data_IF_252180319021
#
_entry.id   IF_252180319021
#
_cell.length_a   1.000
_cell.length_b   1.000
_cell.length_c   1.000
_cell.angle_alpha   90.00
_cell.angle_beta   90.00
_cell.angle_gamma   90.00
#
_symmetry.space_group_name_H-M   'P 1'
#
loop_
_entity.id
_entity.type
_entity.pdbx_description
1 polymer ?
#
# COMPACT_ATOMS: atom_id res chain seq x y z
N UNK A 1 5.90 24.39 -29.32
CA UNK A 1 6.38 24.82 -30.58
C UNK A 1 5.11 25.40 -31.09
N UNK A 2 3.63 25.47 -31.27
CA UNK A 2 2.51 26.64 -31.50
C UNK A 2 3.14 28.02 -30.64
N UNK A 3 3.29 28.24 -29.45
CA UNK A 3 3.57 29.57 -28.59
C UNK A 3 4.80 30.18 -29.48
N UNK A 4 6.02 28.69 -29.76
CA UNK A 4 7.35 29.70 -30.36
C UNK A 4 6.97 30.12 -31.45
N UNK A 5 6.37 29.56 -32.10
CA UNK A 5 5.69 30.32 -34.00
C UNK A 5 5.08 31.60 -33.83
N UNK A 6 4.08 31.73 -32.92
CA UNK A 6 2.97 32.79 -32.49
C UNK A 6 4.02 33.89 -31.85
N UNK A 7 4.57 33.46 -30.82
CA UNK A 7 4.75 34.61 -29.71
C UNK A 7 6.28 34.66 -29.69
N UNK A 8 6.99 33.77 -30.30
CA UNK A 8 8.86 34.00 -30.32
C UNK A 8 9.48 32.61 -29.16
N UNK A 9 10.98 32.66 -29.65
CA UNK A 9 10.99 31.29 -28.68
C UNK A 9 11.66 32.21 -27.37
N UNK A 10 11.76 33.29 -27.29
CA UNK A 10 11.83 33.72 -25.76
C UNK A 10 10.78 33.74 -24.83
N UNK A 11 9.64 34.71 -25.43
CA UNK A 11 8.51 33.76 -24.60
C UNK A 11 8.04 32.57 -24.76
N UNK A 12 8.10 31.86 -25.91
CA UNK A 12 8.23 30.28 -25.20
C UNK A 12 8.93 29.78 -24.29
N UNK A 13 10.01 29.91 -24.53
CA UNK A 13 11.18 29.27 -22.97
C UNK A 13 10.77 29.98 -21.56
N UNK A 14 9.88 31.40 -21.44
CA UNK A 14 10.02 31.91 -20.66
C UNK A 14 8.47 30.98 -19.78
N UNK A 15 7.74 30.98 -20.75
CA UNK A 15 6.32 30.14 -20.56
C UNK A 15 6.75 28.66 -20.22
N UNK A 16 7.69 28.25 -20.59
CA UNK A 16 8.09 26.62 -20.10
C UNK A 16 8.16 26.72 -18.99
N UNK A 17 9.13 27.50 -18.41
CA UNK A 17 9.44 28.02 -16.91
C UNK A 17 8.71 27.52 -15.96
N UNK A 18 7.98 29.07 -16.59
CA UNK A 18 6.39 29.34 -15.41
C UNK A 18 5.53 28.13 -15.46
N UNK A 19 5.45 26.80 -16.49
CA UNK A 19 4.46 25.98 -16.45
C UNK A 19 5.27 25.11 -15.43
N UNK A 20 6.87 24.85 -15.40
CA UNK A 20 7.53 23.86 -14.67
C UNK A 20 7.29 24.31 -13.08
N UNK A 21 7.42 25.32 -12.69
CA UNK A 21 7.85 25.84 -11.56
C UNK A 21 6.30 26.07 -11.00
N UNK A 22 5.16 25.67 -11.47
CA UNK A 22 3.50 25.77 -11.50
C UNK A 22 3.67 23.70 -11.09
N UNK A 23 4.19 23.25 -11.66
CA UNK A 23 4.47 21.72 -11.08
C UNK A 23 3.40 20.93 -12.60
N UNK A 24 3.51 21.65 -13.45
CA UNK A 24 2.51 21.25 -14.74
C UNK A 24 2.90 20.16 -14.86
N UNK A 25 4.22 19.31 -15.37
CA UNK A 25 4.40 18.10 -15.36
C UNK A 25 4.26 17.01 -14.33
N UNK A 26 4.27 17.63 -13.23
CA UNK A 26 3.40 16.90 -12.03
C UNK A 26 2.40 16.91 -12.05
N UNK A 27 1.68 17.19 -12.49
CA UNK A 27 0.53 17.62 -12.60
C UNK A 27 -0.16 16.82 -13.79
N UNK A 28 0.21 16.86 -14.89
CA UNK A 28 -0.02 16.03 -16.01
C UNK A 28 0.27 14.19 -15.58
N UNK A 29 1.63 14.62 -15.07
CA UNK A 29 1.24 12.75 -14.76
C UNK A 29 0.36 12.13 -14.03
N UNK A 30 0.35 12.51 -12.98
CA UNK A 30 -0.41 12.42 -12.25
C UNK A 30 -2.13 12.27 -12.67
N UNK A 31 -2.54 13.48 -13.68
CA UNK A 31 -3.42 13.75 -14.19
C UNK A 31 -4.25 11.92 -15.15
N UNK A 32 -3.29 12.05 -15.94
CA UNK A 32 -2.49 10.68 -16.93
C UNK A 32 -2.56 9.11 -15.79
N UNK A 33 -2.04 9.38 -14.87
CA UNK A 33 -2.17 8.03 -13.87
C UNK A 33 -3.82 7.67 -13.56
N UNK A 34 -4.42 9.12 -13.30
CA UNK A 34 -6.11 8.86 -12.75
C UNK A 34 -6.87 8.47 -14.18
N UNK A 35 -6.55 8.62 -15.45
CA UNK A 35 -7.46 8.77 -16.63
C UNK A 35 -7.07 6.50 -17.02
N UNK A 36 -5.85 6.57 -16.74
CA UNK A 36 -5.32 5.24 -17.01
C UNK A 36 -5.60 4.16 -16.36
N UNK A 37 -5.38 4.86 -14.98
CA UNK A 37 -6.43 3.79 -13.90
C UNK A 37 -7.78 3.28 -14.13
N UNK A 38 -8.26 4.35 -14.39
CA UNK A 38 -10.28 4.41 -14.54
C UNK A 38 -10.24 3.43 -15.95
N UNK A 39 -9.82 4.06 -16.62
CA UNK A 39 -9.79 3.56 -18.33
C UNK A 39 -9.73 1.94 -18.21
N UNK A 40 -8.47 1.97 -17.64
CA UNK A 40 -8.43 -0.03 -17.40
C UNK A 40 -9.29 -0.42 -16.54
N UNK A 41 -9.83 0.18 -15.50
CA UNK A 41 -10.46 -0.56 -14.63
C UNK A 41 -12.37 -0.74 -15.51
N UNK A 42 -12.37 0.16 -16.23
CA UNK A 42 -13.50 0.26 -16.98
C UNK A 42 -13.44 -0.81 -17.98
N UNK A 43 -12.33 -0.91 -18.64
CA UNK A 43 -11.98 -2.40 -19.62
C UNK A 43 -12.26 -3.47 -18.95
N UNK A 44 -11.81 -3.80 -17.90
CA UNK A 44 -11.44 -4.76 -17.15
C UNK A 44 -12.72 -5.43 -16.64
N UNK A 45 -13.30 -4.39 -15.55
CA UNK A 45 -14.27 -5.23 -15.17
C UNK A 45 -15.59 -4.44 -15.41
N UNK A 46 -15.88 -3.56 -16.11
CA UNK A 46 -17.10 -2.58 -16.49
C UNK A 46 -17.41 -1.55 -15.00
N UNK A 47 -18.46 -0.80 -15.45
CA UNK A 47 -19.41 -0.48 -14.00
C UNK A 47 -18.42 0.90 -14.09
N UNK A 48 -18.85 2.10 -14.50
CA UNK A 48 -18.62 3.52 -14.87
C UNK A 48 -19.12 4.11 -13.48
N UNK A 49 -18.65 4.72 -12.36
CA UNK A 49 -19.43 5.32 -11.44
C UNK A 49 -19.05 7.23 -11.41
N UNK A 50 -20.17 7.47 -11.72
CA UNK A 50 -20.01 9.38 -11.53
C UNK A 50 -19.28 9.97 -10.36
N UNK A 51 -18.62 10.40 -9.91
CA UNK A 51 -18.19 11.14 -9.06
C UNK A 51 -18.61 12.70 -9.22
N UNK A 52 -19.07 13.34 -8.81
CA UNK A 52 -19.54 14.82 -8.86
C UNK A 52 -18.39 15.35 -8.68
N UNK A 53 -17.68 16.49 -9.43
CA UNK A 53 -16.81 17.34 -9.51
C UNK A 53 -17.57 18.39 -8.81
N UNK A 54 -17.36 18.79 -7.83
CA UNK A 54 -18.14 19.94 -6.78
C UNK A 54 -17.90 21.46 -8.29
N UNK A 55 -19.38 21.90 -7.72
CA UNK A 55 -19.30 23.54 -8.63
C UNK A 55 -18.68 24.62 -8.16
N UNK A 56 -17.53 25.04 -8.11
CA UNK A 56 -16.90 26.39 -7.60
C UNK A 56 -15.74 26.19 -8.01
N UNK A 57 -14.67 27.49 -7.59
CA UNK A 57 -13.50 27.85 -7.65
C UNK A 57 -12.89 27.75 -6.29
N UNK A 58 -13.14 26.38 -5.13
CA UNK A 58 -12.87 26.37 -3.95
C UNK A 58 -10.94 25.96 -3.87
N UNK A 59 -10.11 26.80 -3.75
CA UNK A 59 -8.92 26.29 -3.02
C UNK A 59 -9.18 26.23 -1.44
N UNK A 60 -9.52 24.82 -1.87
CA UNK A 60 -9.86 23.85 -0.36
C UNK A 60 -8.82 23.13 -0.47
N UNK A 61 -8.33 22.88 1.09
CA UNK A 61 -7.80 21.97 1.64
C UNK A 61 -8.21 20.48 1.90
N UNK A 62 -8.23 19.39 0.96
CA UNK A 62 -8.28 18.33 1.52
C UNK A 62 -7.60 17.55 2.12
N UNK A 63 -8.37 16.37 2.72
CA UNK A 63 -7.80 15.72 4.13
C UNK A 63 -7.08 14.85 4.07
N UNK A 64 -6.05 14.20 4.56
CA UNK A 64 -5.33 12.87 4.13
C UNK A 64 -6.28 11.62 4.17
N UNK A 65 -7.31 11.97 5.02
CA UNK A 65 -8.49 11.22 4.28
C UNK A 65 -8.84 10.57 2.82
N UNK A 66 -9.20 11.72 2.64
CA UNK A 66 -10.01 11.85 1.13
C UNK A 66 -8.83 11.23 0.14
N UNK A 67 -7.51 12.34 0.81
CA UNK A 67 -6.81 11.87 -0.61
C UNK A 67 -6.39 10.89 -0.59
N UNK A 68 -6.29 9.99 0.72
CA UNK A 68 -6.51 8.29 0.56
C UNK A 68 -7.10 7.60 0.24
N UNK A 69 -8.51 8.05 0.27
CA UNK A 69 -9.86 7.25 -0.56
C UNK A 69 -9.88 7.79 -2.19
N UNK A 70 -9.24 8.81 -2.20
CA UNK A 70 -9.55 9.44 -4.07
C UNK A 70 -8.18 8.33 -4.39
N UNK A 71 -7.08 8.24 -4.12
CA UNK A 71 -5.81 8.03 -4.89
C UNK A 71 -4.72 6.86 -4.00
N UNK A 72 -5.67 6.13 -3.37
CA UNK A 72 -5.00 4.75 -2.86
C UNK A 72 -4.48 3.75 -4.17
N UNK A 73 -5.85 3.08 -4.80
CA UNK A 73 -5.89 2.46 -5.82
C UNK A 73 -4.96 3.01 -7.04
N UNK A 74 -5.20 4.19 -7.59
CA UNK A 74 -4.66 4.57 -8.97
C UNK A 74 -3.36 5.33 -8.79
N UNK A 75 -2.62 5.43 -7.51
CA UNK A 75 -1.66 6.34 -7.24
C UNK A 75 -0.62 5.48 -6.17
N UNK A 76 -0.86 5.50 -5.12
CA UNK A 76 -0.30 5.67 -3.64
C UNK A 76 0.42 4.03 -4.02
N UNK A 77 -0.56 2.96 -4.30
CA UNK A 77 -0.22 1.47 -4.39
C UNK A 77 0.86 1.19 -5.37
N UNK A 78 0.27 1.79 -6.54
CA UNK A 78 1.37 1.63 -7.93
C UNK A 78 2.40 2.68 -8.00
N UNK A 79 2.58 3.39 -7.00
CA UNK A 79 3.91 4.59 -6.63
C UNK A 79 4.52 3.68 -5.90
N UNK A 80 4.14 2.89 -5.20
CA UNK A 80 5.03 2.31 -4.12
C UNK A 80 5.42 0.74 -4.82
N UNK A 81 4.56 -0.02 -5.00
CA UNK A 81 4.92 -1.08 -6.20
C UNK A 81 6.35 -0.18 -7.30
N UNK A 82 6.01 0.68 -8.03
CA UNK A 82 7.71 1.19 -9.29
C UNK A 82 8.50 1.44 -7.98
N UNK A 83 8.06 1.98 -6.56
CA UNK A 83 9.49 2.49 -5.99
C UNK A 83 9.95 1.30 -5.76
N UNK A 84 9.32 0.22 -5.30
CA UNK A 84 10.18 -0.97 -4.63
C UNK A 84 10.62 -1.78 -5.84
N UNK A 85 10.48 -1.96 -7.30
CA UNK A 85 10.19 -2.21 -8.31
C UNK A 85 12.34 -1.65 -8.92
N UNK A 86 11.90 -0.41 -8.62
CA UNK A 86 13.24 0.71 -9.11
C UNK A 86 14.39 0.28 -7.62
N UNK A 87 14.23 0.41 -6.33
CA UNK A 87 14.89 -0.71 -5.47
C UNK A 87 15.60 -1.87 -5.64
N UNK A 88 14.65 -2.95 -5.86
CA UNK A 88 15.18 -3.83 -6.40
C UNK A 88 16.33 -3.99 -8.16
N UNK A 89 15.50 -3.42 -8.60
CA UNK A 89 16.59 -2.78 -9.96
C UNK A 89 18.21 -2.37 -9.69
N UNK A 90 17.78 -1.36 -9.02
CA UNK A 90 19.36 -0.58 -7.92
C UNK A 90 20.19 -1.55 -7.69
N UNK A 91 19.50 -2.87 -6.65
CA UNK A 91 20.06 -3.73 -5.29
C UNK A 91 20.62 -5.33 -6.34
N UNK A 92 19.76 -5.39 -7.87
CA UNK A 92 20.11 -6.31 -8.26
C UNK A 92 20.34 -6.36 -9.57
N UNK A 93 19.98 -5.49 -10.43
CA UNK A 93 20.42 -5.16 -11.50
C UNK A 93 21.89 -5.47 -11.90
N UNK A 94 22.07 -5.92 -13.28
CA UNK A 94 23.41 -6.06 -13.59
C UNK A 94 23.47 -5.05 -15.04
N UNK A 95 22.82 -4.31 -15.19
CA UNK A 95 22.85 -3.50 -16.64
C UNK A 95 23.07 -1.80 -16.49
N UNK A 96 22.61 -1.50 -15.28
CA UNK A 96 23.87 -0.28 -14.83
C UNK A 96 24.05 -0.71 -13.56
N UNK A 97 25.25 -0.63 -13.12
CA UNK A 97 25.83 -1.07 -12.35
C UNK A 97 26.41 0.57 -11.75
N UNK A 98 26.77 1.46 -12.74
CA UNK A 98 27.48 2.93 -12.04
C UNK A 98 26.20 3.24 -11.34
N UNK A 99 26.31 4.58 -11.11
CA UNK A 99 25.29 5.05 -10.17
C UNK A 99 24.89 6.05 -11.52
N UNK A 100 25.37 6.62 -12.05
CA UNK A 100 24.94 7.66 -13.29
C UNK A 100 23.92 6.84 -14.47
N UNK A 101 24.72 5.41 -14.60
CA UNK A 101 23.38 4.94 -15.51
C UNK A 101 22.40 4.40 -15.05
N UNK A 102 22.10 4.52 -14.01
CA UNK A 102 21.13 3.75 -13.09
C UNK A 102 20.23 5.04 -13.13
N UNK A 103 20.65 6.68 -12.63
CA UNK A 103 20.38 7.45 -12.57
C UNK A 103 19.14 7.64 -13.78
N UNK A 104 20.40 7.85 -14.71
CA UNK A 104 19.84 8.19 -16.06
C UNK A 104 18.49 7.35 -17.08
N UNK A 105 18.64 5.89 -16.63
CA UNK A 105 18.02 4.63 -17.24
C UNK A 105 16.82 4.53 -15.76
N UNK A 106 16.39 5.56 -15.14
CA UNK A 106 15.44 5.35 -13.98
C UNK A 106 14.82 6.66 -13.48
N UNK A 107 15.28 7.71 -13.75
CA UNK A 107 15.06 9.13 -13.74
C UNK A 107 13.68 9.62 -14.11
N UNK A 108 12.61 9.06 -15.53
CA UNK A 108 12.11 9.00 -15.82
C UNK A 108 10.54 8.49 -14.68
N UNK A 109 10.92 7.19 -14.58
CA UNK A 109 10.24 6.28 -13.54
C UNK A 109 10.30 6.52 -12.07
N UNK A 110 11.37 7.33 -11.40
CA UNK A 110 11.70 8.11 -10.50
C UNK A 110 10.25 9.43 -10.61
N UNK A 111 10.92 10.10 -11.14
CA UNK A 111 9.70 11.54 -11.49
C UNK A 111 8.35 10.94 -11.36
N UNK A 112 7.81 9.69 -12.12
CA UNK A 112 6.58 9.35 -11.92
C UNK A 112 6.34 8.82 -10.70
N UNK A 113 7.30 7.64 -9.97
CA UNK A 113 7.04 7.54 -8.36
C UNK A 113 6.31 8.80 -8.04
N UNK A 114 7.22 9.71 -7.74
CA UNK A 114 7.09 10.50 -7.04
C UNK A 114 6.11 11.56 -7.07
N UNK A 115 6.15 11.75 -8.73
CA UNK A 115 4.62 12.43 -8.50
C UNK A 115 3.18 11.74 -8.36
N UNK A 116 3.20 10.56 -8.56
CA UNK A 116 2.17 9.83 -7.95
C UNK A 116 1.90 9.81 -6.57
N UNK A 117 3.15 9.89 -5.81
CA UNK A 117 3.14 9.81 -4.29
C UNK A 117 2.65 10.87 -3.45
N UNK A 118 3.11 12.16 -4.32
CA UNK A 118 3.39 13.70 -3.63
C UNK A 118 2.28 14.28 -4.33
N UNK A 119 2.02 14.38 -5.48
CA UNK A 119 0.90 15.78 -6.43
C UNK A 119 0.29 15.61 -5.68
N UNK A 120 -0.82 14.99 -4.81
CA UNK A 120 -1.94 15.29 -3.80
C UNK A 120 -1.86 16.23 -2.61
N UNK A 121 -0.38 16.38 -2.53
CA UNK A 121 -0.33 17.00 -1.02
C UNK A 121 0.69 18.40 -1.38
N UNK A 122 1.40 17.98 -2.43
CA UNK A 122 2.14 19.22 -3.93
C UNK A 122 1.02 20.32 -4.02
N UNK A 123 -0.45 19.80 -4.59
CA UNK A 123 -1.21 20.80 -5.36
C UNK A 123 -2.64 20.86 -4.22
N UNK A 124 -2.24 20.40 -2.98
CA UNK A 124 -3.56 20.86 -1.95
C UNK A 124 -3.29 21.89 -1.43
N UNK A 125 -4.14 22.93 -1.04
CA UNK A 125 -3.95 24.14 -0.61
C UNK A 125 -3.50 24.03 0.94
N UNK A 126 -2.63 24.45 1.53
CA UNK A 126 -2.20 24.45 3.19
C UNK A 126 -1.43 22.89 3.05
N UNK A 127 -1.05 21.98 2.55
CA UNK A 127 -0.70 21.04 2.43
C UNK A 127 0.40 20.51 2.97
N UNK A 128 1.23 21.53 3.63
CA UNK A 128 2.39 21.09 4.37
C UNK A 128 2.76 22.49 5.72
N UNK A 129 0.87 22.89 5.78
CA UNK A 129 0.84 23.49 7.20
C UNK A 129 0.88 22.78 8.11
N UNK A 130 1.51 22.81 9.04
CA UNK A 130 2.17 21.71 10.72
C UNK A 130 0.90 21.53 11.34
N UNK A 131 0.14 22.35 11.17
CA UNK A 131 -1.21 22.53 12.23
C UNK A 131 -2.23 21.74 11.44
N UNK A 132 -2.20 21.68 10.12
CA UNK A 132 -3.38 21.50 8.98
C UNK A 132 -2.65 19.73 9.26
N UNK A 133 -1.44 18.96 8.98
CA UNK A 133 -0.91 18.66 8.96
C UNK A 133 -1.30 17.25 10.16
N UNK A 134 -0.94 18.03 11.56
CA UNK A 134 -1.58 17.74 12.86
C UNK A 134 -2.89 16.85 12.74
N UNK A 135 -3.95 17.97 12.61
CA UNK A 135 -5.64 17.61 12.79
C UNK A 135 -5.64 17.07 11.02
N UNK A 136 -4.86 16.75 10.69
CA UNK A 136 -5.15 15.58 9.30
C UNK A 136 -4.92 14.20 9.82
N UNK A 137 -3.76 14.01 10.16
CA UNK A 137 -3.07 12.86 10.71
C UNK A 137 -3.96 12.45 11.80
N UNK A 138 -4.52 13.05 12.57
CA UNK A 138 -5.55 12.63 13.95
C UNK A 138 -6.59 12.10 13.11
N UNK A 139 -7.66 12.64 12.16
CA UNK A 139 -8.63 12.41 11.15
C UNK A 139 -8.44 11.57 10.48
N UNK A 140 -7.15 10.95 9.89
CA UNK A 140 -6.64 9.83 9.35
C UNK A 140 -6.66 8.74 10.17
N UNK A 141 -6.16 8.83 11.44
CA UNK A 141 -5.40 7.61 12.46
C UNK A 141 -6.95 7.12 13.39
N UNK A 142 -8.00 8.13 13.33
CA UNK A 142 -9.31 8.03 13.95
C UNK A 142 -10.13 6.97 12.72
N UNK A 143 -10.24 7.25 11.27
CA UNK A 143 -10.98 6.89 10.49
C UNK A 143 -10.24 5.36 10.04
N UNK A 144 -8.76 5.34 10.07
CA UNK A 144 -8.43 4.13 9.68
C UNK A 144 -8.57 2.67 11.06
N UNK A 145 -8.82 3.84 12.34
CA UNK A 145 -9.06 2.56 13.04
C UNK A 145 -10.56 2.06 13.60
N UNK A 146 -10.98 2.84 12.70
CA UNK A 146 -12.96 2.77 12.62
C UNK A 146 -13.41 1.48 11.82
N UNK A 147 -14.37 0.70 12.71
CA UNK A 147 -14.67 -0.31 12.00
C UNK A 147 -16.06 -0.14 11.18
N UNK A 148 -16.53 -0.88 10.40
CA UNK A 148 -17.01 -0.36 9.38
C UNK A 148 -18.66 -1.37 9.78
N UNK A 149 -19.77 -1.63 9.21
CA UNK A 149 -20.86 -1.94 9.77
C UNK A 149 -22.20 -1.36 8.27
N UNK A 150 -23.06 -2.38 8.62
CA UNK A 150 -24.59 -2.11 7.62
C UNK A 150 -24.77 -0.94 7.85
N UNK A 151 -24.67 0.19 6.66
CA UNK A 151 -25.04 1.23 6.63
C UNK A 151 -23.37 2.83 7.02
N UNK A 152 -22.56 2.39 7.68
CA UNK A 152 -21.53 3.42 7.92
C UNK A 152 -20.86 3.67 6.90
N UNK A 153 -20.60 5.28 6.00
CA UNK A 153 -19.98 5.96 5.28
C UNK A 153 -19.17 5.30 5.01
N UNK A 154 -18.06 5.57 3.76
CA UNK A 154 -17.14 5.39 3.46
C UNK A 154 -15.82 6.65 4.36
N UNK A 155 -16.96 7.31 3.96
CA UNK A 155 -16.15 8.92 4.69
C UNK A 155 -16.09 8.41 6.56
N UNK A 156 -16.35 7.63 6.71
CA UNK A 156 -16.40 7.26 8.86
C UNK A 156 -15.51 6.61 9.22
N UNK A 157 -15.36 5.49 8.04
CA UNK A 157 -14.63 4.22 8.08
C UNK A 157 -13.60 3.65 7.12
N UNK A 158 -12.67 3.60 6.84
CA UNK A 158 -11.15 2.64 6.31
C UNK A 158 -12.27 1.11 5.49
N UNK A 159 -12.63 0.57 6.56
CA UNK A 159 -13.25 -0.99 6.38
C UNK A 159 -14.65 -0.56 5.00
N UNK A 160 -15.42 0.33 5.53
CA UNK A 160 -16.44 0.75 4.66
C UNK A 160 -16.15 1.21 3.27
N UNK A 161 -15.05 1.91 3.60
CA UNK A 161 -14.51 2.41 2.23
C UNK A 161 -13.68 1.46 1.44
N UNK A 162 -13.17 0.72 2.03
CA UNK A 162 -12.12 -0.82 1.44
C UNK A 162 -13.19 -1.28 0.50
N UNK A 163 -14.40 -2.04 0.98
CA UNK A 163 -15.39 -2.85 0.67
C UNK A 163 -16.18 -2.24 -0.49
N UNK A 164 -16.44 -0.37 -0.33
CA UNK A 164 -16.80 -0.19 -1.25
C UNK A 164 -15.70 0.09 -2.67
N UNK A 165 -14.47 0.80 -2.35
CA UNK A 165 -13.27 0.59 -3.56
C UNK A 165 -13.41 -0.59 -4.19
N UNK A 166 -13.52 -1.76 -3.73
CA UNK A 166 -13.80 -3.03 -4.16
C UNK A 166 -15.16 -3.75 -4.73
N UNK A 167 -15.85 -3.01 -5.07
CA UNK A 167 -17.13 -3.47 -5.33
C UNK A 167 -17.48 -3.58 -6.66
N UNK A 168 -16.25 -2.88 -7.82
CA UNK A 168 -16.16 -3.67 -8.77
C UNK A 168 -16.02 -5.19 -8.92
N UNK A 169 -15.74 -5.59 -8.62
CA UNK A 169 -15.03 -6.99 -8.30
C UNK A 169 -15.68 -8.12 -7.81
N UNK A 170 -17.16 -7.65 -7.46
CA UNK A 170 -18.01 -8.24 -7.31
C UNK A 170 -18.70 -8.74 -8.31
N UNK A 171 -18.87 -7.60 -9.33
CA UNK A 171 -19.55 -7.92 -10.44
C UNK A 171 -18.87 -8.63 -11.82
N UNK A 172 -17.83 -8.64 -11.65
CA UNK A 172 -16.44 -8.61 -12.63
C UNK A 172 -16.59 -10.48 -13.20
N UNK A 173 -16.48 -11.04 -14.23
CA UNK A 173 -17.01 -12.24 -15.02
C UNK A 173 -15.47 -12.72 -14.98
N UNK A 174 -15.79 -14.00 -14.83
CA UNK A 174 -14.79 -15.12 -14.89
C UNK A 174 -13.44 -14.51 -15.44
N UNK A 175 -13.47 -14.13 -16.87
CA UNK A 175 -12.24 -13.54 -17.24
C UNK A 175 -11.42 -12.33 -16.80
N UNK A 176 -11.98 -11.52 -16.25
CA UNK A 176 -11.87 -10.50 -15.54
C UNK A 176 -10.86 -11.00 -14.10
N UNK A 177 -11.85 -11.86 -13.71
CA UNK A 177 -10.98 -12.26 -12.36
C UNK A 177 -9.75 -13.28 -12.84
N UNK A 178 -9.48 -13.71 -13.90
CA UNK A 178 -8.61 -14.58 -14.13
C UNK A 178 -7.58 -13.67 -14.15
N UNK A 179 -7.19 -12.18 -15.47
CA UNK A 179 -7.06 -11.56 -15.25
C UNK A 179 -6.42 -10.99 -14.10
N UNK A 180 -6.93 -11.08 -13.46
CA UNK A 180 -6.69 -9.82 -11.93
C UNK A 180 -5.54 -11.06 -11.46
N UNK A 181 -6.12 -12.74 -11.32
CA UNK A 181 -4.61 -13.46 -10.81
C UNK A 181 -3.76 -13.77 -11.77
N UNK A 182 -3.73 -13.90 -12.97
CA UNK A 182 -2.28 -13.46 -13.65
C UNK A 182 -1.66 -12.57 -13.52
N UNK A 183 -2.22 -10.95 -13.31
CA UNK A 183 -1.39 -10.01 -13.16
C UNK A 183 -1.09 -9.84 -11.68
N UNK A 184 -1.63 -10.66 -11.08
CA UNK A 184 -1.18 -10.70 -9.76
C UNK A 184 0.16 -11.78 -9.09
N UNK A 185 0.40 -12.82 -10.60
CA UNK A 185 1.83 -13.84 -10.25
C UNK A 185 2.28 -12.72 -10.37
N UNK A 186 2.74 -11.87 -10.84
CA UNK A 186 3.94 -10.68 -10.90
C UNK A 186 4.66 -11.00 -9.57
N UNK A 187 3.85 -10.57 -8.69
CA UNK A 187 4.72 -10.50 -7.45
C UNK A 187 5.05 -11.70 -6.74
N UNK A 188 4.92 -13.06 -7.07
CA UNK A 188 5.80 -14.14 -6.72
C UNK A 188 6.72 -14.65 -7.79
N UNK A 189 7.04 -13.76 -9.14
CA UNK A 189 7.71 -13.99 -9.64
C UNK A 189 9.11 -12.80 -8.95
N UNK A 190 8.77 -11.72 -8.29
CA UNK A 190 9.50 -10.69 -7.75
C UNK A 190 10.08 -11.54 -6.58
N UNK A 191 8.82 -11.86 -5.64
CA UNK A 191 9.67 -12.64 -4.10
C UNK A 191 11.23 -13.71 -4.71
N UNK A 192 10.46 -14.29 -5.96
CA UNK A 192 11.36 -15.72 -6.64
C UNK A 192 12.63 -15.06 -6.85
N UNK A 193 12.53 -13.82 -7.42
CA UNK A 193 13.76 -13.17 -8.18
C UNK A 193 14.90 -12.18 -6.86
N UNK A 194 13.94 -12.12 -5.72
CA UNK A 194 15.10 -11.57 -4.97
C UNK A 194 15.16 -12.81 -3.52
N UNK A 195 14.20 -13.80 -3.77
CA UNK A 195 14.82 -14.84 -3.28
C UNK A 195 15.89 -15.65 -3.95
N UNK A 196 16.27 -15.66 -5.24
CA UNK A 196 17.74 -15.94 -5.77
C UNK A 196 18.61 -15.35 -5.78
N UNK A 197 18.47 -14.33 -5.47
CA UNK A 197 19.67 -12.91 -5.20
C UNK A 197 19.82 -13.13 -3.77
N UNK A 198 19.51 -13.90 -3.06
CA UNK A 198 19.76 -13.90 -1.56
C UNK A 198 21.23 -14.38 -1.38
N UNK A 199 21.88 -14.07 -0.25
CA UNK A 199 23.97 -14.18 -0.43
C UNK A 199 23.95 -15.71 -0.68
N UNK A 200 24.78 -15.90 -1.17
CA UNK A 200 25.54 -17.49 -1.38
C UNK A 200 24.59 -18.65 -2.17
N UNK A 201 24.82 -18.21 -3.81
CA UNK A 201 24.79 -19.84 -4.39
C UNK A 201 25.48 -19.51 -5.79
N UNK A 202 26.76 -19.84 -4.62
CA UNK A 202 28.14 -19.35 -5.81
C UNK A 202 28.62 -20.55 -6.11
N UNK A 203 27.76 -21.91 -6.29
CA UNK A 203 27.88 -22.97 -7.05
C UNK A 203 26.75 -23.78 -8.28
N UNK A 204 26.98 -23.52 -9.37
CA UNK A 204 26.12 -23.46 -9.75
C UNK A 204 24.78 -24.27 -10.19
N UNK A 205 25.00 -25.22 -9.70
CA UNK A 205 24.46 -26.62 -9.47
C UNK A 205 24.05 -26.90 -8.10
N UNK A 206 24.55 -26.46 -6.87
CA UNK A 206 24.01 -26.53 -5.53
C UNK A 206 22.98 -25.61 -5.26
N UNK A 207 23.31 -24.33 -6.01
CA UNK A 207 22.66 -23.14 -5.71
C UNK A 207 20.75 -22.66 -5.74
N UNK A 208 20.54 -23.16 -7.35
CA UNK A 208 19.45 -23.43 -7.71
C UNK A 208 18.70 -24.16 -6.67
N UNK A 209 19.02 -25.65 -6.03
CA UNK A 209 18.67 -26.63 -5.40
C UNK A 209 18.55 -26.05 -4.10
N UNK A 210 19.18 -24.92 -3.09
CA UNK A 210 18.95 -23.98 -2.02
C UNK A 210 17.66 -23.03 -2.38
N UNK A 211 17.77 -22.30 -2.93
CA UNK A 211 17.31 -21.27 -3.77
C UNK A 211 15.90 -21.78 -3.76
N UNK A 212 15.30 -22.90 -4.48
CA UNK A 212 13.98 -23.47 -4.15
C UNK A 212 13.68 -23.95 -3.22
N UNK A 213 14.49 -24.82 -2.28
CA UNK A 213 14.49 -24.85 -0.54
C UNK A 213 14.05 -23.65 0.12
N UNK A 214 14.53 -22.49 -0.26
CA UNK A 214 14.83 -21.03 0.43
C UNK A 214 13.29 -20.23 -0.06
N UNK A 215 13.17 -20.27 -1.12
CA UNK A 215 11.77 -20.19 -1.40
C UNK A 215 10.40 -20.92 -1.13
N UNK A 216 10.41 -22.14 -1.19
CA UNK A 216 9.86 -23.07 0.03
C UNK A 216 9.58 -22.36 1.60
N UNK A 217 10.75 -22.35 2.04
CA UNK A 217 10.29 -22.41 3.35
C UNK A 217 10.00 -20.94 3.75
N UNK A 218 10.01 -19.98 2.91
CA UNK A 218 9.28 -18.62 2.83
C UNK A 218 8.05 -18.69 2.78
N UNK A 219 7.46 -19.67 2.17
CA UNK A 219 6.32 -19.65 1.89
C UNK A 219 5.42 -20.44 3.33
N UNK A 220 6.19 -21.46 4.33
CA UNK A 220 6.29 -22.05 5.64
C UNK A 220 5.56 -20.53 6.60
N UNK A 221 7.02 -19.96 6.36
CA UNK A 221 6.87 -18.24 7.14
C UNK A 221 5.52 -18.10 7.27
N UNK A 222 5.08 -17.71 5.54
CA UNK A 222 3.66 -17.16 5.35
C UNK A 222 2.62 -17.79 5.82
N UNK A 223 2.37 -18.92 5.57
CA UNK A 223 0.72 -19.69 6.18
C UNK A 223 0.98 -19.82 7.59
N UNK A 224 2.33 -19.67 8.56
CA UNK A 224 1.99 -19.13 9.86
C UNK A 224 1.57 -17.91 10.28
N UNK A 225 1.86 -17.04 9.29
CA UNK A 225 1.54 -15.62 9.60
C UNK A 225 -0.03 -15.35 8.91
N UNK A 226 -0.52 -16.14 8.16
CA UNK A 226 -2.13 -16.51 7.67
C UNK A 226 -2.59 -17.23 9.09
N UNK A 227 -1.91 -18.16 9.49
CA UNK A 227 -2.83 -19.10 10.71
C UNK A 227 -2.93 -18.02 11.98
N UNK A 228 -1.88 -17.32 12.29
CA UNK A 228 -1.56 -16.39 13.24
C UNK A 228 -2.87 -15.83 12.84
N UNK A 229 -3.21 -14.86 11.88
CA UNK A 229 -4.08 -13.84 11.56
C UNK A 229 -5.34 -14.27 11.62
N UNK A 230 -5.52 -15.61 11.39
CA UNK A 230 -7.14 -16.43 11.26
C UNK A 230 -7.33 -16.77 13.31
N UNK A 231 -6.70 -16.89 13.72
CA UNK A 231 -6.77 -17.03 15.53
C UNK A 231 -7.11 -15.87 15.66
N UNK A 232 -6.27 -14.91 15.44
CA UNK A 232 -6.52 -13.32 15.93
C UNK A 232 -8.01 -13.08 15.33
N UNK A 233 -8.34 -13.24 14.31
CA UNK A 233 -9.81 -12.58 13.39
C UNK A 233 -10.58 -13.58 14.37
N UNK A 234 -10.31 -14.87 14.13
CA UNK A 234 -11.69 -15.68 15.09
C UNK A 234 -11.65 -15.10 16.73
N UNK A 235 -10.08 -15.09 17.64
CA UNK A 235 -10.61 -14.89 18.77
C UNK A 235 -10.67 -13.72 19.06
N UNK A 236 -10.89 -12.55 18.14
CA UNK A 236 -11.73 -11.73 18.24
C UNK A 236 -12.72 -11.41 18.05
N UNK A 237 -13.43 -12.45 17.30
CA UNK A 237 -15.12 -12.69 17.28
C UNK A 237 -15.85 -13.22 18.48
N UNK A 238 -14.95 -14.19 18.73
CA UNK A 238 -15.22 -14.82 20.18
C UNK A 238 -15.43 -15.02 21.17
N UNK A 239 -14.32 -14.53 22.08
CA UNK A 239 -13.57 -14.20 23.14
C UNK A 239 -13.23 -12.43 23.26
N UNK A 240 -13.19 -11.57 22.52
CA UNK A 240 -13.52 -10.06 22.63
C UNK A 240 -14.62 -9.60 23.69
N UNK A 241 -15.58 -10.56 24.08
CA UNK A 241 -17.00 -9.61 24.47
C UNK A 241 -16.36 -10.41 26.17
N UNK A 242 -16.69 -11.68 25.59
CA UNK A 242 -17.09 -12.45 27.43
C UNK A 242 -15.26 -12.58 28.31
N UNK A 243 -14.35 -12.88 27.15
CA UNK A 243 -12.83 -13.03 27.87
C UNK A 243 -12.17 -11.74 27.48
N UNK A 244 -11.92 -10.78 27.87
CA UNK A 244 -10.94 -9.68 27.48
C UNK A 244 -9.53 -9.89 27.73
N UNK A 245 -9.55 -10.75 29.02
CA UNK A 245 -7.87 -11.09 29.62
C UNK A 245 -7.42 -12.53 28.81
N UNK A 246 -7.97 -13.53 28.71
CA UNK A 246 -7.37 -14.54 28.21
C UNK A 246 -7.44 -14.14 26.61
N UNK A 247 -8.10 -13.35 25.46
CA UNK A 247 -7.59 -12.68 24.64
C UNK A 247 -5.95 -12.16 24.45
N UNK A 248 -6.38 -11.42 25.71
CA UNK A 248 -5.17 -10.53 25.83
C UNK A 248 -3.42 -11.56 25.96
N UNK A 249 -3.82 -12.28 26.67
CA UNK A 249 -3.00 -13.59 27.04
C UNK A 249 -2.27 -14.40 25.95
N UNK A 250 -3.52 -14.94 24.89
CA UNK A 250 -3.56 -15.06 23.38
C UNK A 250 -2.63 -14.37 22.98
N UNK A 251 -2.63 -13.00 22.72
CA UNK A 251 -1.66 -12.24 21.92
C UNK A 251 -0.57 -12.10 22.76
N UNK A 252 -0.09 -12.30 24.13
CA UNK A 252 1.30 -12.13 24.31
C UNK A 252 1.78 -13.53 24.05
N UNK A 253 1.35 -14.75 23.93
CA UNK A 253 1.27 -16.04 23.86
C UNK A 253 1.91 -15.88 22.10
N UNK A 254 1.37 -15.55 21.04
CA UNK A 254 1.86 -15.30 19.84
C UNK A 254 3.08 -14.78 19.55
N UNK A 255 2.82 -13.42 20.10
CA UNK A 255 3.64 -12.47 20.55
C UNK A 255 5.28 -12.96 20.32
N UNK A 256 5.41 -13.69 21.70
CA UNK A 256 6.69 -14.39 22.26
C UNK A 256 7.13 -15.50 21.25
N UNK A 257 6.00 -16.37 20.88
CA UNK A 257 6.06 -17.72 19.65
C UNK A 257 6.90 -17.12 18.40
N UNK A 258 6.71 -15.79 18.26
CA UNK A 258 6.61 -14.82 16.84
C UNK A 258 8.30 -14.34 17.62
N UNK A 259 8.81 -14.15 18.50
CA UNK A 259 10.09 -13.97 18.85
C UNK A 259 11.04 -15.11 18.94
N UNK A 260 10.70 -16.11 19.42
CA UNK A 260 10.85 -17.39 18.97
C UNK A 260 11.67 -17.65 17.86
N UNK A 261 10.32 -17.68 17.48
CA UNK A 261 10.54 -18.25 15.54
C UNK A 261 11.36 -17.72 15.14
N UNK A 262 11.62 -16.25 15.63
CA UNK A 262 12.57 -15.38 14.65
C UNK A 262 14.09 -15.54 14.91
N UNK A 263 13.65 -15.96 16.49
CA UNK A 263 15.40 -16.18 17.20
C UNK A 263 15.81 -17.07 16.84
N UNK A 264 15.29 -18.45 16.58
CA UNK A 264 15.57 -19.71 16.03
C UNK A 264 15.96 -19.41 14.49
N UNK A 265 15.06 -19.03 13.81
CA UNK A 265 15.54 -18.25 12.35
C UNK A 265 17.13 -17.22 11.91
N UNK A 266 17.41 -16.80 13.33
CA UNK A 266 18.61 -16.44 13.17
C UNK A 266 19.88 -17.47 13.60
N UNK A 267 19.40 -18.36 14.78
CA UNK A 267 20.19 -18.91 14.96
C UNK A 267 20.76 -20.15 14.23
N UNK A 268 19.54 -20.69 13.51
CA UNK A 268 19.84 -21.87 12.50
C UNK A 268 20.34 -21.51 11.10
N UNK A 269 19.81 -20.02 10.49
CA UNK A 269 20.17 -19.91 9.31
C UNK A 269 21.41 -18.73 9.00
N UNK A 270 21.88 -18.05 10.23
CA UNK A 270 23.13 -17.52 10.26
C UNK A 270 22.32 -16.15 9.53
N UNK A 271 21.38 -15.55 10.07
CA UNK A 271 20.94 -14.05 9.01
C UNK A 271 21.66 -13.14 9.44
N UNK A 272 21.97 -12.49 8.54
CA UNK A 272 22.55 -11.13 8.51
C UNK A 272 21.59 -10.02 8.72
N UNK A 273 21.95 -8.82 8.49
CA UNK A 273 20.97 -7.66 9.04
C UNK A 273 20.34 -7.60 7.76
N UNK A 274 21.72 -8.18 6.43
CA UNK A 274 20.94 -7.41 5.13
C UNK A 274 20.03 -8.25 4.85
N UNK A 275 19.80 -10.01 5.05
CA UNK A 275 18.77 -10.52 4.60
C UNK A 275 17.42 -10.26 5.39
N UNK A 276 17.09 -9.68 6.31
CA UNK A 276 16.04 -8.79 6.90
C UNK A 276 15.59 -8.10 5.73
N UNK A 277 16.57 -7.36 5.51
CA UNK A 277 15.78 -6.35 4.56
C UNK A 277 16.04 -6.77 3.27
N UNK A 278 16.07 -8.10 2.60
CA UNK A 278 15.76 -8.76 1.47
C UNK A 278 14.85 -9.04 1.51
N UNK A 279 14.47 -9.99 2.83
CA UNK A 279 13.33 -10.72 3.49
C UNK A 279 11.92 -9.85 3.36
N UNK A 280 11.78 -8.77 3.46
CA UNK A 280 10.76 -7.75 4.14
C UNK A 280 10.67 -7.23 2.36
N UNK A 281 11.68 -6.99 1.51
CA UNK A 281 11.47 -6.76 0.28
C UNK A 281 10.65 -7.91 -0.79
N UNK A 282 10.87 -9.80 0.19
CA UNK A 282 10.11 -10.25 -1.02
C UNK A 282 8.97 -10.64 -0.28
N UNK A 283 8.55 -10.54 0.72
CA UNK A 283 7.70 -11.16 1.84
C UNK A 283 6.30 -9.46 1.33
N UNK A 284 7.19 -8.35 1.26
CA UNK A 284 5.88 -7.59 0.93
C UNK A 284 5.03 -7.63 0.05
N UNK A 285 5.48 -7.85 -1.28
CA UNK A 285 4.67 -7.82 -2.99
C UNK A 285 4.19 -9.54 -2.32
N UNK A 286 4.32 -10.25 -1.45
CA UNK A 286 3.97 -11.57 -1.73
C UNK A 286 2.72 -11.52 -0.81
N UNK A 287 2.95 -10.73 0.70
CA UNK A 287 1.58 -10.22 0.92
C UNK A 287 0.66 -9.28 0.16
N UNK A 288 1.26 -8.62 -1.14
CA UNK A 288 0.08 -8.00 -1.75
C UNK A 288 -0.58 -8.88 -3.01
N UNK A 289 0.13 -9.48 -3.30
CA UNK A 289 -0.22 -10.68 -4.06
C UNK A 289 -1.29 -11.37 -3.57
N UNK A 290 -1.31 -12.03 -2.17
CA UNK A 290 -2.44 -12.89 -1.60
C UNK A 290 -3.64 -12.24 -1.49
N UNK A 291 -3.47 -10.76 -1.12
CA UNK A 291 -4.67 -10.02 -1.03
C UNK A 291 -5.21 -9.55 -2.04
N UNK A 292 -4.52 -9.41 -3.52
CA UNK A 292 -5.28 -9.30 -4.15
C UNK A 292 -6.16 -10.22 -5.25
N UNK A 293 -5.49 -11.96 -4.68
CA UNK A 293 -5.71 -13.00 -5.70
C UNK A 293 -7.40 -12.91 -4.43
N UNK A 294 -7.32 -12.99 -3.30
CA UNK A 294 -8.32 -12.81 -2.38
C UNK A 294 -9.34 -12.51 -2.29
N UNK A 295 -9.50 -11.01 -3.15
CA UNK A 295 -9.71 -9.70 -3.71
C UNK A 295 -10.80 -10.23 -4.62
N UNK A 296 -9.99 -11.05 -5.79
CA UNK A 296 -10.47 -11.65 -7.35
C UNK A 296 -11.34 -12.88 -6.60
N UNK A 297 -10.90 -13.66 -6.02
CA UNK A 297 -11.55 -15.50 -5.74
C UNK A 297 -12.46 -14.75 -4.31
N UNK A 298 -13.06 -13.37 -3.59
CA UNK A 298 -13.94 -13.21 -3.03
C UNK A 298 -14.86 -14.49 -2.84
N UNK A 299 -16.09 -14.32 -3.43
CA UNK A 299 -16.42 -15.84 -2.88
C UNK A 299 -16.32 -16.60 -2.56
N UNK A 300 -15.21 -17.99 -3.08
CA UNK A 300 -14.41 -18.53 -2.21
C UNK A 300 -14.16 -18.44 -1.27
N UNK A 301 -13.23 -17.51 -0.90
CA UNK A 301 -12.46 -16.84 0.22
C UNK A 301 -13.52 -16.70 1.35
N UNK A 302 -14.78 -16.35 1.03
CA UNK A 302 -15.84 -16.33 2.13
C UNK A 302 -16.46 -17.42 2.44
N UNK A 303 -16.73 -18.58 1.37
CA UNK A 303 -17.36 -19.47 1.56
C UNK A 303 -16.54 -20.84 2.73
N UNK A 304 -15.08 -20.16 2.60
CA UNK A 304 -13.80 -20.83 3.64
C UNK A 304 -13.75 -20.18 4.94
N UNK A 305 -14.51 -19.37 5.01
CA UNK A 305 -14.50 -18.49 6.11
C UNK A 305 -13.66 -17.77 6.69
N UNK A 306 -12.50 -16.80 5.11
CA UNK A 306 -11.17 -16.45 5.70
C UNK A 306 -11.30 -14.75 4.95
N UNK A 307 -11.97 -14.82 4.62
CA UNK A 307 -12.56 -13.14 4.31
C UNK A 307 -12.08 -12.26 5.66
N UNK A 308 -12.69 -12.40 6.92
CA UNK A 308 -11.76 -11.65 8.18
C UNK A 308 -10.79 -11.52 8.11
N UNK A 309 -9.52 -12.50 7.87
CA UNK A 309 -8.20 -12.61 7.65
C UNK A 309 -7.55 -11.89 6.65
N UNK A 310 -8.39 -11.65 5.71
CA UNK A 310 -8.18 -10.94 4.36
C UNK A 310 -8.51 -9.49 4.74
N UNK A 311 -9.27 -8.55 5.58
CA UNK A 311 -9.64 -7.47 6.34
C UNK A 311 -8.38 -7.14 7.45
N UNK A 312 -7.77 -8.27 7.85
CA UNK A 312 -6.74 -7.70 8.73
C UNK A 312 -5.63 -7.70 8.06
N UNK A 313 -5.40 -8.35 7.12
CA UNK A 313 -4.41 -8.45 6.59
C UNK A 313 -4.51 -6.95 5.40
N UNK A 314 -5.18 -6.95 5.00
CA UNK A 314 -5.55 -5.43 4.07
C UNK A 314 -5.40 -3.95 5.12
N UNK A 315 -5.78 -4.34 6.30
CA UNK A 315 -5.36 -3.15 7.11
C UNK A 315 -4.04 -3.35 7.74
N UNK A 316 -3.12 -4.19 7.81
CA UNK A 316 -2.20 -4.29 8.19
C UNK A 316 -0.98 -4.03 7.77
N UNK A 317 -1.25 -3.99 5.97
CA UNK A 317 -0.47 -3.59 5.44
C UNK A 317 -0.67 -2.04 5.34
N UNK A 318 -0.93 -1.26 5.09
CA UNK A 318 -0.95 0.37 5.26
C UNK A 318 -0.96 0.65 6.69
N UNK A 319 -1.13 0.16 7.69
CA UNK A 319 -0.81 0.21 9.19
C UNK A 319 0.78 0.33 9.59
N UNK A 320 1.70 0.16 9.02
CA UNK A 320 2.58 -0.40 8.79
C UNK A 320 3.74 1.21 9.19
N UNK A 321 3.34 2.18 8.72
CA UNK A 321 3.39 3.62 9.20
C UNK A 321 2.31 4.35 10.18
N UNK A 322 1.93 3.97 10.76
CA UNK A 322 1.15 4.31 12.15
C UNK A 322 1.48 3.55 13.29
N UNK A 323 2.82 4.14 13.59
CA UNK A 323 3.32 4.09 15.03
C UNK A 323 3.12 5.43 15.61
N UNK A 324 2.01 5.91 16.85
CA UNK A 324 2.04 7.07 17.54
C UNK A 324 1.76 5.97 19.19
N UNK A 325 2.58 6.61 20.05
CA UNK A 325 2.33 5.74 21.43
C UNK A 325 0.63 6.77 21.92
N UNK A 326 0.17 5.91 23.23
CA UNK A 326 -1.20 6.03 23.24
C UNK A 326 -0.83 7.52 24.30
N UNK A 327 -0.99 8.60 23.69
CA UNK A 327 -1.69 9.85 25.10
C UNK A 327 -3.10 9.72 24.88
N UNK A 328 -3.65 9.61 25.78
CA UNK A 328 -5.13 10.10 25.88
C UNK A 328 -5.04 11.66 26.48
N UNK A 329 -5.58 12.60 26.12
CA UNK A 329 -5.70 13.69 26.91
C UNK A 329 -6.60 13.67 27.74
N UNK A 330 -6.83 13.76 29.44
CA UNK A 330 -7.20 13.23 29.98
C UNK A 330 -8.87 14.36 30.04
N UNK A 331 -9.89 13.71 30.28
CA UNK A 331 -11.00 14.46 29.95
C UNK A 331 -10.84 15.76 31.31
N UNK A 332 -11.09 17.26 30.79
CA UNK A 332 -11.48 17.81 30.97
C UNK A 332 -12.11 18.28 32.06
N UNK A 333 -12.13 18.02 33.13
CA UNK A 333 -13.60 17.77 34.39
C UNK A 333 -14.56 19.48 33.94
N UNK A 334 -16.12 19.54 33.85
CA UNK A 334 -16.77 20.31 33.92
C UNK A 334 -17.46 20.44 35.35
N UNK A 335 -16.26 21.69 36.10
CA UNK A 335 -16.82 21.99 37.02
C UNK A 335 -16.48 23.67 37.52
N UNK A 336 -16.84 24.49 36.96
CA UNK A 336 -16.80 25.48 37.91
C UNK A 336 -17.53 26.99 37.19
N UNK A 337 -18.63 26.99 37.10
CA UNK A 337 -19.36 28.52 37.10
C UNK A 337 -19.24 28.68 38.56
N UNK A 338 -18.54 29.93 38.39
CA UNK A 338 -18.25 31.20 39.75
C UNK A 338 -17.25 32.12 39.46
N UNK A 339 -18.66 33.19 38.92
CA UNK A 339 -17.63 34.84 39.28
C UNK A 339 -17.07 35.14 37.89
#
# INVERSE_FOLDING_TARGET
MEIGLERGFRTALGDIIIMQLQLASVFFTFSLGTRVHYFGRTILHGGAKYRATGRGFVVRHEKFAENYRLYSRSHFVKGLELMVLLICYRLYGSAADDGISYALLSFSMWFLVLSWLFAPFLLNPSGFEWQKIVEDWEDWSKWISCRGGIGVPSVKSWESWWEEEQEHLRHTGFMGCLVEIILSIRFFIYQYGIVYHLNMTTSIRQGIRQSIVVYCLSWLVIVAVLIILKIVSMGRMKFSADFQLMFRLVKLVMFVGSIVTIAMLFYFLDLTIGDIFQSILAFVPTGWALLQISQACRTVVRGIGMWGSVKALARGIPDQAAIQPSFQPRPSNPTNSGW
#
